data_IF_675522343678
#
_entry.id   IF_675522343678
#
_cell.length_a   1.000
_cell.length_b   1.000
_cell.length_c   1.000
_cell.angle_alpha   90.00
_cell.angle_beta   90.00
_cell.angle_gamma   90.00
#
_symmetry.space_group_name_H-M   'P 1'
#
loop_
_entity.id
_entity.type
_entity.pdbx_description
1 polymer ?
#
# COMPACT_ATOMS: atom_id res chain seq x y z
N UNK A 1 12.16 48.89 -64.48
CA UNK A 1 12.79 48.26 -63.38
C UNK A 1 11.72 47.27 -62.71
N UNK A 2 11.38 46.17 -62.70
CA UNK A 2 11.92 45.37 -61.77
C UNK A 2 10.65 45.26 -60.74
N UNK A 3 10.16 44.59 -60.09
CA UNK A 3 9.97 42.83 -60.37
C UNK A 3 9.10 42.22 -60.06
N UNK A 4 8.35 41.01 -60.16
CA UNK A 4 8.20 40.06 -59.40
C UNK A 4 7.24 40.21 -58.53
N UNK A 5 6.06 39.12 -57.90
CA UNK A 5 6.17 37.22 -57.80
C UNK A 5 4.84 37.24 -57.10
N UNK A 6 4.66 36.00 -57.44
CA UNK A 6 3.16 35.10 -56.93
C UNK A 6 3.08 34.72 -55.77
N UNK A 7 2.34 35.18 -54.68
CA UNK A 7 2.17 34.20 -53.56
C UNK A 7 2.60 32.80 -53.22
N UNK A 8 3.18 32.42 -52.36
CA UNK A 8 3.32 30.74 -52.47
C UNK A 8 2.92 30.46 -50.97
N UNK A 9 1.86 29.71 -51.21
CA UNK A 9 1.19 28.88 -49.88
C UNK A 9 2.46 28.15 -49.23
N UNK A 10 1.95 28.08 -47.80
CA UNK A 10 2.92 26.69 -47.41
C UNK A 10 2.60 26.25 -46.10
N UNK A 11 1.52 25.50 -45.45
CA UNK A 11 1.31 24.85 -44.42
C UNK A 11 2.25 23.79 -44.46
N UNK A 12 2.72 23.29 -42.95
CA UNK A 12 3.36 22.52 -42.56
C UNK A 12 3.19 20.81 -42.90
N UNK A 13 4.07 19.98 -43.19
CA UNK A 13 4.02 18.94 -43.26
C UNK A 13 4.38 17.98 -41.73
N UNK A 14 3.64 17.24 -40.68
CA UNK A 14 3.92 16.85 -39.84
C UNK A 14 4.06 15.16 -40.33
N UNK A 15 5.51 14.79 -40.63
CA UNK A 15 5.67 13.36 -40.59
C UNK A 15 5.92 12.86 -39.50
N UNK A 16 4.96 11.64 -38.91
CA UNK A 16 5.40 10.48 -38.47
C UNK A 16 5.46 9.21 -39.07
N UNK A 17 6.34 8.81 -38.44
CA UNK A 17 6.89 7.48 -39.15
C UNK A 17 5.91 6.09 -38.80
N UNK A 18 5.60 5.13 -39.32
CA UNK A 18 4.35 3.69 -38.92
C UNK A 18 5.41 2.54 -38.92
N UNK A 19 5.40 1.79 -37.98
CA UNK A 19 6.55 0.40 -38.06
C UNK A 19 5.55 -0.40 -38.68
N UNK A 20 6.71 -1.25 -39.75
CA UNK A 20 6.45 -2.19 -40.98
C UNK A 20 5.77 -3.58 -40.35
N UNK A 21 4.92 -4.03 -41.32
CA UNK A 21 3.91 -5.65 -41.28
C UNK A 21 5.09 -6.39 -42.07
N UNK A 22 4.92 -7.88 -41.50
CA UNK A 22 5.79 -8.67 -42.43
C UNK A 22 4.59 -9.62 -43.39
N UNK A 23 5.41 -9.70 -44.44
CA UNK A 23 4.64 -10.45 -45.28
C UNK A 23 4.49 -11.84 -45.00
N UNK A 24 3.36 -12.31 -46.10
CA UNK A 24 3.62 -14.04 -46.12
C UNK A 24 3.71 -14.58 -47.81
N UNK A 25 4.56 -15.59 -47.64
CA UNK A 25 4.95 -15.94 -49.14
C UNK A 25 4.89 -17.86 -48.23
N UNK A 26 4.20 -18.76 -49.27
CA UNK A 26 4.04 -19.94 -48.82
C UNK A 26 4.23 -20.83 -50.03
N UNK A 27 4.21 -21.80 -49.76
CA UNK A 27 4.81 -23.66 -50.91
C UNK A 27 5.84 -23.57 -51.13
N UNK A 28 6.12 -25.33 -51.75
CA UNK A 28 5.79 -26.30 -50.69
C UNK A 28 7.27 -27.52 -51.20
N UNK A 29 7.03 -28.58 -49.68
CA UNK A 29 7.33 -30.03 -50.54
C UNK A 29 9.14 -30.19 -50.70
N UNK A 30 9.11 -31.18 -50.26
CA UNK A 30 9.72 -32.87 -50.05
C UNK A 30 10.12 -33.37 -49.26
N UNK A 31 10.62 -35.09 -48.55
CA UNK A 31 10.24 -35.69 -47.53
C UNK A 31 11.90 -36.31 -47.68
N UNK A 32 12.27 -36.63 -46.28
CA UNK A 32 12.88 -38.11 -45.69
C UNK A 32 13.20 -38.44 -44.36
N UNK A 33 12.47 -39.60 -44.08
CA UNK A 33 12.55 -40.33 -43.05
C UNK A 33 13.79 -40.20 -42.13
N UNK A 34 13.63 -39.67 -41.16
CA UNK A 34 14.35 -41.10 -39.76
C UNK A 34 13.47 -40.86 -38.26
N UNK A 35 13.08 -42.10 -37.93
CA UNK A 35 12.79 -42.51 -36.51
C UNK A 35 12.37 -41.93 -35.27
N UNK A 36 11.30 -42.71 -34.59
CA UNK A 36 10.81 -41.60 -33.69
C UNK A 36 10.98 -41.88 -32.31
N UNK A 37 10.68 -40.85 -31.23
CA UNK A 37 11.14 -41.05 -29.77
C UNK A 37 9.90 -39.87 -29.92
N UNK A 38 8.13 -40.39 -29.28
CA UNK A 38 7.44 -39.60 -28.22
C UNK A 38 8.73 -39.78 -27.11
N UNK A 39 8.70 -38.78 -26.29
CA UNK A 39 7.38 -38.82 -25.06
C UNK A 39 6.51 -37.55 -24.86
N UNK A 40 5.34 -38.10 -24.38
CA UNK A 40 4.41 -37.33 -23.35
C UNK A 40 3.92 -35.77 -23.76
N UNK A 41 3.12 -35.91 -24.14
CA UNK A 41 2.13 -34.86 -24.00
C UNK A 41 1.23 -34.49 -22.88
N UNK A 42 2.19 -33.78 -21.96
CA UNK A 42 1.53 -33.51 -20.41
C UNK A 42 1.17 -32.39 -20.74
N UNK A 43 -0.31 -32.13 -20.97
CA UNK A 43 -1.12 -30.77 -21.09
C UNK A 43 -0.49 -30.34 -19.61
N UNK A 44 0.55 -28.98 -20.29
CA UNK A 44 0.38 -27.75 -19.96
C UNK A 44 -1.00 -27.10 -19.40
N UNK A 45 -1.46 -27.30 -19.01
CA UNK A 45 -2.46 -26.26 -18.09
C UNK A 45 -1.74 -25.43 -17.47
N UNK A 46 -1.78 -24.27 -18.30
CA UNK A 46 -1.63 -23.03 -18.28
C UNK A 46 -2.84 -22.79 -16.86
N UNK A 47 -3.18 -22.99 -15.92
CA UNK A 47 -3.84 -22.55 -14.91
C UNK A 47 -3.53 -20.95 -14.49
N UNK A 48 -4.38 -20.01 -15.68
CA UNK A 48 -3.74 -19.03 -14.97
C UNK A 48 -4.17 -18.54 -13.31
N UNK A 49 -2.96 -18.61 -12.77
CA UNK A 49 -3.02 -18.32 -11.50
C UNK A 49 -3.71 -16.80 -10.81
N UNK A 50 -5.17 -16.98 -10.66
CA UNK A 50 -5.91 -16.23 -10.35
C UNK A 50 -5.19 -15.72 -8.78
N UNK A 51 -5.13 -14.44 -8.81
CA UNK A 51 -4.60 -13.97 -7.92
C UNK A 51 -5.82 -13.15 -6.84
N UNK A 52 -6.70 -14.29 -6.63
CA UNK A 52 -7.52 -13.67 -5.19
C UNK A 52 -7.06 -14.58 -3.94
N UNK A 53 -6.40 -14.59 -3.65
CA UNK A 53 -5.89 -15.05 -2.27
C UNK A 53 -6.09 -13.61 -1.21
N UNK A 54 -7.72 -14.04 -0.17
CA UNK A 54 -7.65 -13.00 0.55
C UNK A 54 -6.48 -14.35 1.61
N UNK A 55 -5.58 -13.75 1.65
CA UNK A 55 -4.54 -14.09 3.42
C UNK A 55 -5.05 -13.69 3.87
N UNK A 56 -5.27 -14.01 5.87
CA UNK A 56 -5.14 -13.50 6.57
C UNK A 56 -4.15 -13.20 7.34
N UNK A 57 -3.91 -11.98 6.93
CA UNK A 57 -2.38 -11.11 7.63
C UNK A 57 -3.05 -11.25 8.85
N UNK A 58 -2.02 -11.86 10.06
CA UNK A 58 -2.03 -11.49 11.26
C UNK A 58 -1.71 -9.93 11.82
N UNK A 59 -2.66 -9.77 12.71
CA UNK A 59 -3.26 -8.88 13.47
C UNK A 59 -2.24 -8.37 14.62
N UNK A 60 -1.50 -9.05 14.62
CA UNK A 60 -0.10 -8.98 15.53
C UNK A 60 1.38 -9.39 14.64
N UNK A 61 2.02 -8.95 15.56
CA UNK A 61 3.69 -9.08 15.31
C UNK A 61 3.70 -10.09 16.75
N UNK A 62 4.40 -11.06 15.71
CA UNK A 62 5.06 -12.67 17.26
C UNK A 62 6.12 -11.19 18.00
N UNK A 63 6.06 -10.96 18.71
CA UNK A 63 7.49 -10.52 19.51
C UNK A 63 7.96 -11.24 19.89
N UNK A 64 9.67 -11.04 19.16
CA UNK A 64 10.27 -11.89 19.61
C UNK A 64 11.13 -11.66 20.38
N UNK A 65 11.23 -11.88 21.48
CA UNK A 65 11.51 -12.44 23.05
C UNK A 65 11.25 -13.04 23.44
N UNK A 66 11.52 -14.83 23.70
CA UNK A 66 10.97 -15.27 25.42
C UNK A 66 11.85 -14.78 26.33
N UNK A 67 11.25 -13.96 27.09
CA UNK A 67 11.70 -13.42 28.55
C UNK A 67 9.95 -13.72 29.10
N UNK A 68 10.19 -15.26 29.35
CA UNK A 68 9.30 -15.74 30.81
C UNK A 68 8.45 -14.80 31.80
N UNK A 69 7.38 -14.20 31.00
CA UNK A 69 6.64 -13.94 32.52
C UNK A 69 6.76 -12.46 32.64
N UNK A 70 8.07 -11.27 32.16
CA UNK A 70 8.21 -9.78 32.95
C UNK A 70 7.12 -9.37 32.48
N UNK A 71 5.50 -9.36 33.00
CA UNK A 71 4.41 -8.72 33.16
C UNK A 71 5.11 -6.84 33.79
N UNK A 72 4.91 -6.28 32.14
CA UNK A 72 5.38 -5.41 32.61
C UNK A 72 4.41 -4.04 33.20
N UNK A 73 4.75 -3.50 34.16
CA UNK A 73 3.52 -3.13 35.26
C UNK A 73 3.09 -1.96 34.12
N UNK A 74 3.56 -1.75 32.92
CA UNK A 74 2.96 0.08 32.06
C UNK A 74 1.78 -1.07 31.15
N UNK A 75 2.08 -2.28 30.78
CA UNK A 75 1.10 -2.93 30.22
C UNK A 75 -0.27 -3.09 31.52
N UNK A 76 -0.20 -3.54 32.48
CA UNK A 76 -0.85 -3.90 33.88
C UNK A 76 -2.20 -2.62 34.10
N UNK A 77 -1.20 -1.37 34.24
CA UNK A 77 -1.65 0.11 34.24
C UNK A 77 -2.75 0.41 33.44
N UNK A 78 -2.57 0.29 32.22
CA UNK A 78 -3.65 0.29 31.10
C UNK A 78 -4.54 -0.49 31.03
N UNK A 79 -4.32 -1.74 31.38
CA UNK A 79 -5.40 -2.97 31.34
C UNK A 79 -6.13 -2.61 32.23
N UNK A 80 -5.76 -2.10 33.49
CA UNK A 80 -6.76 -1.57 34.59
C UNK A 80 -7.36 -0.60 34.75
N UNK A 81 -6.67 0.44 33.75
CA UNK A 81 -7.45 2.13 33.53
C UNK A 81 -8.65 1.88 32.72
N UNK A 82 -8.36 1.13 31.61
CA UNK A 82 -9.02 0.97 30.26
C UNK A 82 -10.24 -0.30 30.29
N UNK A 83 -10.12 -1.30 31.19
CA UNK A 83 -11.12 -2.33 31.69
C UNK A 83 -10.75 -3.17 30.48
N UNK A 84 -9.46 -3.52 30.13
CA UNK A 84 -8.98 -4.64 29.38
C UNK A 84 -9.23 -6.34 29.45
N UNK A 85 -10.11 -6.79 28.93
CA UNK A 85 -9.97 -8.22 29.50
C UNK A 85 -8.76 -9.41 29.31
N UNK A 86 -8.11 -8.81 27.72
CA UNK A 86 -6.99 -9.65 27.61
C UNK A 86 -5.89 -8.54 26.84
N UNK A 87 -4.35 -8.38 27.10
CA UNK A 87 -3.60 -8.16 26.80
C UNK A 87 -3.02 -8.02 25.38
N UNK A 88 -3.97 -9.31 24.81
CA UNK A 88 -3.94 -9.29 23.18
C UNK A 88 -4.83 -7.96 22.39
N UNK A 89 -5.52 -6.73 23.28
CA UNK A 89 -6.26 -6.01 22.88
C UNK A 89 -4.92 -4.78 22.53
N UNK A 90 -4.00 -4.60 23.78
CA UNK A 90 -2.74 -3.57 23.95
C UNK A 90 -1.84 -4.08 22.79
N UNK A 91 -1.31 -5.35 22.70
CA UNK A 91 -0.88 -5.55 21.87
C UNK A 91 -0.90 -5.26 20.38
N UNK A 92 -2.87 -5.44 19.63
CA UNK A 92 -3.15 -4.92 18.71
C UNK A 92 -2.98 -3.40 18.50
N UNK A 93 -3.31 -2.57 19.36
CA UNK A 93 -3.57 -1.02 18.96
C UNK A 93 -1.46 -0.70 18.70
N UNK A 94 -0.93 -1.42 19.98
CA UNK A 94 0.80 -1.13 19.06
C UNK A 94 0.87 -1.49 18.20
N UNK A 95 0.65 -3.06 17.56
CA UNK A 95 0.75 -3.17 15.95
C UNK A 95 0.82 -2.04 15.25
N UNK A 96 -0.84 -1.60 15.70
CA UNK A 96 -1.30 -0.65 14.65
C UNK A 96 -0.61 0.71 14.45
N UNK A 97 -0.23 1.00 16.06
CA UNK A 97 0.60 2.44 16.27
C UNK A 97 2.59 1.82 15.45
N UNK A 98 2.75 1.01 15.56
CA UNK A 98 3.65 0.59 14.89
C UNK A 98 3.66 0.62 13.33
N UNK A 99 3.08 0.62 12.97
CA UNK A 99 2.57 0.17 11.47
C UNK A 99 2.87 1.86 11.04
N UNK A 100 2.06 3.05 11.78
CA UNK A 100 1.82 3.98 11.53
C UNK A 100 3.01 4.60 11.59
N UNK A 101 3.57 4.71 12.24
CA UNK A 101 4.84 5.29 13.16
C UNK A 101 5.84 4.92 11.96
N UNK A 102 5.93 3.45 11.61
CA UNK A 102 7.06 3.40 10.26
C UNK A 102 6.42 4.21 8.87
N UNK A 103 5.21 4.57 8.79
CA UNK A 103 5.40 5.25 7.43
C UNK A 103 5.16 6.38 7.62
N UNK A 104 4.84 6.96 8.56
CA UNK A 104 5.71 8.33 9.11
C UNK A 104 7.10 8.37 9.08
N UNK A 105 7.78 7.77 9.94
CA UNK A 105 9.34 7.82 9.69
C UNK A 105 9.71 8.03 8.07
N UNK A 106 9.01 6.87 6.90
CA UNK A 106 9.57 6.97 5.88
C UNK A 106 8.99 8.10 5.37
N UNK A 107 8.16 8.63 5.34
CA UNK A 107 7.58 10.13 4.58
C UNK A 107 8.30 11.10 5.15
N UNK A 108 9.07 10.93 6.45
CA UNK A 108 9.75 12.12 6.82
C UNK A 108 11.33 11.94 6.67
N UNK A 109 11.49 11.22 5.69
CA UNK A 109 13.33 10.83 5.24
C UNK A 109 12.97 11.87 3.51
N UNK A 110 11.93 11.96 3.01
CA UNK A 110 11.49 12.25 1.80
C UNK A 110 11.55 13.62 1.87
N UNK A 111 11.62 14.59 0.39
CA UNK A 111 11.21 15.98 0.59
C UNK A 111 10.00 16.32 0.81
N UNK A 112 9.93 17.71 1.28
CA UNK A 112 8.57 18.26 1.70
C UNK A 112 7.57 18.00 0.27
N UNK A 113 8.20 18.75 -0.59
CA UNK A 113 7.40 18.92 -1.70
C UNK A 113 7.48 17.12 -2.58
N UNK A 114 7.68 16.27 -2.36
CA UNK A 114 7.63 14.94 -3.17
C UNK A 114 6.15 14.89 -3.21
N UNK A 115 5.53 14.13 -4.19
CA UNK A 115 4.32 13.93 -4.71
C UNK A 115 4.04 12.84 -3.25
N UNK A 116 4.47 11.85 -2.76
CA UNK A 116 4.65 10.58 -2.61
C UNK A 116 4.18 11.19 -1.01
N UNK A 117 5.06 12.13 -0.56
CA UNK A 117 4.99 12.57 0.83
C UNK A 117 3.63 13.50 0.84
N UNK A 118 3.32 14.23 0.08
CA UNK A 118 1.89 14.82 0.03
C UNK A 118 1.06 14.14 0.20
N UNK A 119 1.00 13.01 -1.09
CA UNK A 119 -0.33 11.69 -1.07
C UNK A 119 -0.64 10.98 -0.09
N UNK A 120 0.63 10.25 0.59
CA UNK A 120 0.61 9.61 1.41
C UNK A 120 0.33 10.26 3.31
N UNK A 121 1.06 11.21 3.04
CA UNK A 121 1.25 12.21 4.70
C UNK A 121 -0.20 12.59 5.08
N UNK A 122 -1.04 12.85 3.73
CA UNK A 122 -2.36 13.90 3.72
C UNK A 122 -3.61 12.59 3.89
N UNK A 123 -3.15 11.64 3.67
CA UNK A 123 -4.10 10.13 3.55
C UNK A 123 -4.29 9.86 5.03
N UNK A 124 -2.68 9.67 5.60
CA UNK A 124 -3.00 9.02 7.05
C UNK A 124 -3.14 9.93 8.05
N UNK A 125 -2.70 11.77 7.62
CA UNK A 125 -3.31 12.41 8.94
C UNK A 125 -5.14 12.46 8.64
N UNK A 126 -5.64 12.16 7.22
CA UNK A 126 -7.32 12.10 7.25
C UNK A 126 -7.93 10.70 7.79
N UNK A 127 -7.14 10.14 7.62
CA UNK A 127 -7.47 8.53 8.55
C UNK A 127 -7.64 8.34 10.64
N UNK A 128 -6.72 9.19 11.07
CA UNK A 128 -6.41 9.83 12.16
C UNK A 128 -7.52 10.26 12.47
N UNK A 129 -7.95 11.88 12.09
CA UNK A 129 -8.64 12.54 12.08
C UNK A 129 -9.81 11.77 12.33
N UNK A 130 -10.39 11.02 11.21
CA UNK A 130 -11.84 10.63 11.36
C UNK A 130 -11.63 9.63 12.26
N UNK A 131 -11.11 8.94 12.63
CA UNK A 131 -11.25 7.89 14.20
C UNK A 131 -10.88 8.71 14.91
N UNK A 132 -10.49 10.20 15.34
CA UNK A 132 -10.68 11.35 16.22
C UNK A 132 -9.47 10.99 17.31
N UNK A 133 -8.04 10.04 16.83
CA UNK A 133 -7.19 10.07 17.32
C UNK A 133 -6.39 11.47 17.70
N UNK A 134 -5.92 12.37 16.64
CA UNK A 134 -5.66 13.52 16.40
C UNK A 134 -6.60 14.80 16.24
N UNK A 135 -6.31 15.82 16.72
CA UNK A 135 -7.06 17.04 17.01
C UNK A 135 -7.17 17.50 15.64
N UNK A 136 -7.96 18.57 14.87
CA UNK A 136 -7.54 19.28 13.70
C UNK A 136 -6.58 20.37 13.78
N UNK A 137 -6.54 20.70 15.07
CA UNK A 137 -5.44 21.80 15.17
C UNK A 137 -3.89 21.01 14.64
N UNK A 138 -3.85 20.15 14.71
CA UNK A 138 -2.28 19.92 15.21
C UNK A 138 -1.78 18.13 13.55
N UNK A 139 -2.68 18.95 12.53
CA UNK A 139 -2.04 17.98 11.07
C UNK A 139 -1.14 17.76 10.75
N UNK A 140 0.39 17.99 11.51
CA UNK A 140 1.67 17.64 11.06
C UNK A 140 2.13 16.33 11.43
N UNK A 141 2.80 15.84 10.51
CA UNK A 141 3.67 14.60 10.80
C UNK A 141 4.50 13.88 12.02
N UNK A 142 4.49 15.03 12.17
CA UNK A 142 5.95 15.01 13.61
C UNK A 142 4.75 14.78 14.44
N UNK A 143 3.66 15.05 14.94
CA UNK A 143 2.64 15.02 16.26
C UNK A 143 2.25 13.35 16.15
N UNK A 144 1.98 12.53 14.63
CA UNK A 144 2.03 11.31 14.66
C UNK A 144 2.87 10.40 15.10
N UNK A 145 4.43 10.90 15.57
CA UNK A 145 5.25 10.16 15.96
C UNK A 145 4.98 10.28 17.44
N UNK A 146 4.65 11.33 18.25
CA UNK A 146 4.76 11.33 19.40
C UNK A 146 3.05 10.87 19.91
N UNK A 147 2.08 10.40 19.12
CA UNK A 147 0.95 9.08 19.59
C UNK A 147 1.49 8.11 21.00
N UNK A 148 0.44 8.05 21.83
CA UNK A 148 0.42 7.38 22.44
C UNK A 148 -0.81 6.11 22.09
N UNK A 149 -0.49 5.06 23.20
CA UNK A 149 -1.59 3.96 23.04
C UNK A 149 -2.66 4.49 23.39
N UNK A 150 -2.66 5.00 24.95
CA UNK A 150 -4.12 6.06 25.43
C UNK A 150 -4.78 6.53 24.43
N UNK A 151 -4.42 7.19 23.60
CA UNK A 151 -5.24 8.00 22.82
C UNK A 151 -6.16 7.00 21.57
N UNK A 152 -5.46 5.84 21.52
CA UNK A 152 -6.17 4.88 20.47
C UNK A 152 -7.47 4.02 21.51
N UNK A 153 -6.80 3.77 22.92
CA UNK A 153 -8.22 2.89 23.92
C UNK A 153 -9.15 4.05 24.39
N UNK A 154 -9.04 5.38 24.02
CA UNK A 154 -9.80 6.49 24.48
C UNK A 154 -10.98 6.27 23.52
N UNK A 155 -10.61 6.19 22.07
CA UNK A 155 -11.63 5.98 21.07
C UNK A 155 -12.22 4.74 20.53
N UNK A 156 -11.99 3.41 21.62
CA UNK A 156 -13.80 2.88 21.71
C UNK A 156 -14.59 3.10 22.21
N UNK A 157 -15.44 2.09 21.98
CA UNK A 157 -16.82 2.58 22.17
C UNK A 157 -17.06 2.35 23.57
N UNK A 158 -16.43 1.08 24.11
CA UNK A 158 -16.38 1.21 25.49
C UNK A 158 -16.02 2.28 26.65
N UNK A 159 -15.10 2.90 25.82
CA UNK A 159 -14.83 4.18 26.51
C UNK A 159 -15.43 5.64 26.29
N UNK A 160 -15.93 5.72 25.68
CA UNK A 160 -16.60 6.81 25.17
C UNK A 160 -17.98 6.60 25.78
N UNK A 161 -18.49 5.48 25.56
CA UNK A 161 -20.09 4.67 26.05
C UNK A 161 -20.15 5.08 28.18
N UNK A 162 -18.56 4.74 28.52
CA UNK A 162 -18.42 4.76 29.42
C UNK A 162 -18.05 6.89 30.21
N UNK A 163 -17.38 7.43 28.98
CA UNK A 163 -16.94 8.51 29.62
C UNK A 163 -18.93 9.55 28.99
N UNK A 164 -19.37 9.05 28.50
CA UNK A 164 -20.90 9.16 28.44
C UNK A 164 -21.78 9.14 29.64
N UNK A 165 -21.55 8.13 30.35
CA UNK A 165 -22.37 8.07 31.49
C UNK A 165 -23.55 6.94 31.42
N UNK A 166 -23.03 6.47 29.94
CA UNK A 166 -24.57 5.72 29.47
C UNK A 166 -23.95 4.21 30.41
N UNK A 167 -23.13 4.15 31.03
CA UNK A 167 -22.78 2.37 31.62
C UNK A 167 -21.67 2.60 32.31
#
# INVERSE_FOLDING_TARGET
>A
MSDKKTPLQTPLPCDLPQPGQPSAHLAPAEQTFTSPATPNITMRRFANKLPDAVTPRPTRSPVARSSRRVCTDSELKVVGEYGLRNKREVWRVQLTLSKIRRAARQLLTLDEKDPKRLFEGNALIRRLVRVGVLDESRMKLDYVLALKVEDFLERRLQTCVYKLGLA
#
